data_IF_562968754362
#
_entry.id   IF_562968754362
#
_cell.length_a   1.000
_cell.length_b   1.000
_cell.length_c   1.000
_cell.angle_alpha   90.00
_cell.angle_beta   90.00
_cell.angle_gamma   90.00
#
_symmetry.space_group_name_H-M   'P 1'
#
loop_
_entity.id
_entity.type
_entity.pdbx_description
1 polymer ?
#
# COMPACT_ATOMS: atom_id res chain seq x y z
N UNK A 1 -0.98 13.58 -17.32
CA UNK A 1 -1.29 13.22 -15.98
C UNK A 1 -0.94 14.14 -14.26
N UNK A 2 0.60 14.16 -14.61
CA UNK A 2 1.01 14.84 -13.89
C UNK A 2 0.86 16.34 -13.03
N UNK A 3 0.43 17.39 -14.43
CA UNK A 3 0.02 18.23 -14.44
C UNK A 3 -1.36 18.63 -13.87
N UNK A 4 -2.23 17.25 -14.14
CA UNK A 4 -3.66 17.60 -13.32
C UNK A 4 -3.84 17.20 -12.52
N UNK A 5 -3.01 16.20 -11.43
CA UNK A 5 -2.89 15.77 -10.36
C UNK A 5 -2.35 17.26 -9.02
N UNK A 6 -1.42 18.00 -10.04
CA UNK A 6 -0.87 19.19 -9.56
C UNK A 6 -1.77 20.37 -9.18
N UNK A 7 -2.57 20.33 -10.46
CA UNK A 7 -3.51 21.73 -11.22
C UNK A 7 -4.37 21.08 -9.96
N UNK A 8 -4.98 20.04 -9.35
CA UNK A 8 -6.09 19.20 -8.17
C UNK A 8 -5.25 19.67 -7.06
N UNK A 9 -4.20 19.53 -6.48
CA UNK A 9 -3.74 19.68 -5.71
C UNK A 9 -3.97 21.59 -4.76
N UNK A 10 -3.96 22.52 -6.15
CA UNK A 10 -4.35 23.87 -5.83
C UNK A 10 -5.97 24.08 -4.83
N UNK A 11 -6.71 24.28 -5.46
CA UNK A 11 -7.52 23.79 -4.94
C UNK A 11 -8.42 23.01 -4.04
N UNK A 12 -7.61 22.08 -3.69
CA UNK A 12 -7.85 21.24 -2.09
C UNK A 12 -7.07 21.90 -1.15
N UNK A 13 -6.38 22.44 -1.46
CA UNK A 13 -5.50 23.18 -0.58
C UNK A 13 -6.51 24.58 -0.02
N UNK A 14 -7.06 25.13 -1.12
CA UNK A 14 -7.93 26.42 -0.57
C UNK A 14 -8.93 25.91 0.22
N UNK A 15 -9.83 24.53 -0.03
CA UNK A 15 -11.12 24.04 0.36
C UNK A 15 -10.75 23.56 1.55
N UNK A 16 -9.30 23.19 1.90
CA UNK A 16 -9.02 22.95 3.56
C UNK A 16 -8.69 24.20 4.43
N UNK A 17 -8.12 24.94 3.60
CA UNK A 17 -8.06 26.71 4.48
C UNK A 17 -9.70 26.94 4.99
N UNK A 18 -10.56 26.54 3.84
CA UNK A 18 -11.92 27.18 4.30
C UNK A 18 -12.67 26.16 5.55
N UNK A 19 -12.02 24.67 5.37
CA UNK A 19 -12.67 23.62 6.56
C UNK A 19 -12.07 24.07 7.94
N UNK A 20 -10.58 24.19 7.68
CA UNK A 20 -9.89 24.67 9.11
C UNK A 20 -10.80 25.91 9.84
N UNK A 21 -11.29 26.90 9.06
CA UNK A 21 -11.92 28.32 9.52
C UNK A 21 -13.40 27.90 10.07
N UNK A 22 -14.06 27.12 9.25
CA UNK A 22 -15.63 26.81 9.88
C UNK A 22 -15.19 25.68 11.00
N UNK A 23 -14.33 24.90 11.07
CA UNK A 23 -13.63 24.00 12.38
C UNK A 23 -14.28 24.72 13.43
N UNK A 24 -13.37 25.99 13.56
CA UNK A 24 -12.78 27.04 14.13
C UNK A 24 -14.67 27.63 14.89
N UNK A 25 -15.40 27.43 14.04
CA UNK A 25 -17.03 27.96 14.32
C UNK A 25 -17.21 27.96 15.60
N UNK A 26 -18.19 28.88 16.62
CA UNK A 26 -18.73 28.31 17.81
C UNK A 26 -20.61 27.46 17.66
N UNK A 27 -20.95 27.94 16.25
CA UNK A 27 -21.65 27.11 16.01
C UNK A 27 -21.24 25.68 15.91
N UNK A 28 -22.22 24.48 16.80
CA UNK A 28 -22.04 23.11 16.91
C UNK A 28 -22.20 22.27 15.41
N UNK A 29 -23.48 22.93 14.54
CA UNK A 29 -23.99 22.47 13.45
C UNK A 29 -22.59 22.58 12.07
N UNK A 30 -22.02 24.06 12.28
CA UNK A 30 -21.27 24.00 11.61
C UNK A 30 -20.00 23.84 11.33
N UNK A 31 -19.37 22.93 12.65
CA UNK A 31 -18.88 22.55 12.90
C UNK A 31 -18.54 20.67 12.96
N UNK A 32 -19.97 20.27 12.68
CA UNK A 32 -19.89 18.59 12.40
C UNK A 32 -20.17 18.57 10.62
N UNK A 33 -20.87 20.23 10.22
CA UNK A 33 -20.36 20.03 8.77
C UNK A 33 -19.32 19.84 8.42
N UNK A 34 -18.65 20.70 9.15
CA UNK A 34 -16.87 21.08 8.79
C UNK A 34 -16.02 19.61 8.86
N UNK A 35 -16.20 19.34 10.04
CA UNK A 35 -15.60 17.85 10.37
C UNK A 35 -15.60 16.82 9.17
N UNK A 36 -17.54 16.83 8.39
CA UNK A 36 -17.65 15.76 7.28
C UNK A 36 -16.60 16.13 6.29
N UNK A 37 -16.94 17.70 5.91
CA UNK A 37 -16.38 18.07 4.44
C UNK A 37 -14.78 18.21 4.92
N UNK A 38 -13.48 17.90 6.06
CA UNK A 38 -12.73 18.14 6.60
C UNK A 38 -12.27 16.05 6.01
N UNK A 39 -12.82 15.43 6.12
CA UNK A 39 -12.95 13.87 5.90
C UNK A 39 -12.80 13.35 4.21
N UNK A 40 -13.98 14.48 3.74
CA UNK A 40 -13.75 14.15 2.19
C UNK A 40 -12.38 15.03 1.29
N UNK A 41 -12.14 16.25 1.85
CA UNK A 41 -10.91 16.49 1.32
C UNK A 41 -10.15 16.20 1.40
N UNK A 42 -9.70 15.31 2.54
CA UNK A 42 -8.22 14.20 3.23
C UNK A 42 -8.72 13.25 2.15
N UNK A 43 -10.00 12.56 1.75
CA UNK A 43 -10.26 11.90 1.00
C UNK A 43 -9.46 11.65 -0.87
N UNK A 44 -9.78 13.40 -0.85
CA UNK A 44 -9.61 13.60 -2.55
C UNK A 44 -8.18 14.06 -2.66
N UNK A 45 -7.19 14.28 -1.13
CA UNK A 45 -5.59 14.76 -1.12
C UNK A 45 -5.21 13.38 -1.65
N UNK A 46 -5.64 12.29 -0.51
CA UNK A 46 -5.47 11.40 -0.75
C UNK A 46 -5.25 10.12 -2.35
N UNK A 47 -6.62 10.48 -3.06
CA UNK A 47 -6.60 10.43 -4.46
C UNK A 47 -5.47 10.94 -5.45
N UNK A 48 -5.62 12.18 -5.18
CA UNK A 48 -4.54 12.97 -6.17
C UNK A 48 -3.05 12.51 -5.81
N UNK A 49 -2.67 11.86 -4.48
CA UNK A 49 -1.04 11.87 -3.98
C UNK A 49 -0.89 10.45 -4.95
N UNK A 50 -1.53 9.28 -4.65
CA UNK A 50 -2.35 8.03 -5.06
C UNK A 50 -1.88 8.01 -6.73
N UNK A 51 -2.98 8.79 -7.34
CA UNK A 51 -2.24 9.11 -8.82
C UNK A 51 -1.44 9.30 -9.34
N UNK A 52 -0.87 10.21 -8.62
CA UNK A 52 0.49 10.92 -8.90
C UNK A 52 1.53 10.07 -9.02
N UNK A 53 1.40 9.07 -7.52
CA UNK A 53 2.93 8.04 -7.12
C UNK A 53 2.50 7.06 -9.05
N UNK A 54 1.33 6.75 -8.91
CA UNK A 54 0.93 5.53 -10.00
C UNK A 54 1.67 6.05 -11.41
N UNK A 55 1.11 7.77 -11.91
CA UNK A 55 2.46 7.85 -12.95
C UNK A 55 3.49 7.83 -12.88
N UNK A 56 3.92 8.18 -11.98
CA UNK A 56 5.29 8.02 -11.64
C UNK A 56 5.92 6.61 -11.63
N UNK A 57 5.58 5.20 -10.85
CA UNK A 57 5.64 4.21 -11.20
C UNK A 57 5.70 3.61 -12.33
N UNK A 58 4.71 3.92 -13.12
CA UNK A 58 4.59 3.74 -14.49
C UNK A 58 6.05 3.53 -15.17
N UNK A 59 6.42 4.55 -15.21
CA UNK A 59 7.38 5.60 -16.07
C UNK A 59 8.55 4.82 -15.16
N UNK A 60 9.04 4.50 -13.77
CA UNK A 60 9.97 4.17 -13.25
C UNK A 60 10.46 2.79 -13.57
N UNK A 61 11.86 2.97 -13.83
CA UNK A 61 12.77 1.59 -13.57
C UNK A 61 13.60 1.57 -12.85
N UNK A 62 13.51 0.14 -12.41
CA UNK A 62 14.04 -0.18 -11.43
C UNK A 62 15.91 0.10 -11.39
N UNK A 63 16.03 0.48 -10.19
CA UNK A 63 17.80 0.94 -10.18
C UNK A 63 18.18 -0.30 -9.10
N UNK A 64 18.40 -1.21 -9.77
CA UNK A 64 19.06 -2.48 -8.58
C UNK A 64 20.41 -2.08 -7.95
N UNK A 65 20.73 -2.39 -7.16
CA UNK A 65 21.23 -2.75 -6.04
C UNK A 65 22.01 -3.98 -4.96
N UNK A 66 23.30 -3.78 -5.25
CA UNK A 66 23.94 -4.83 -4.38
C UNK A 66 24.19 -4.94 -3.36
N UNK A 67 23.19 -4.19 -2.27
CA UNK A 67 22.51 -4.19 -0.91
C UNK A 67 22.85 -5.11 -0.43
N UNK A 68 23.34 -5.75 1.07
CA UNK A 68 23.06 -6.36 1.49
C UNK A 68 21.65 -6.80 1.86
N UNK A 69 21.22 -7.77 1.07
CA UNK A 69 19.72 -8.21 1.43
C UNK A 69 19.26 -9.05 2.81
N UNK A 70 19.83 -9.25 3.30
CA UNK A 70 20.08 -9.88 4.66
C UNK A 70 19.43 -8.79 5.64
N UNK A 71 20.60 -8.22 5.59
CA UNK A 71 19.58 -6.59 6.56
C UNK A 71 18.98 -6.40 5.75
N UNK A 72 18.58 -5.53 4.75
CA UNK A 72 17.56 -5.33 3.85
C UNK A 72 15.86 -5.76 4.84
N UNK A 73 16.01 -7.46 4.69
CA UNK A 73 14.90 -7.96 5.39
C UNK A 73 14.64 -7.87 6.25
N UNK A 74 16.06 -7.91 7.16
CA UNK A 74 15.23 -7.62 8.37
C UNK A 74 14.76 -6.44 9.28
N UNK A 75 15.02 -5.34 8.28
CA UNK A 75 14.50 -4.52 8.34
C UNK A 75 13.14 -4.00 7.86
N UNK A 76 12.75 -4.64 6.50
CA UNK A 76 11.25 -4.98 6.63
C UNK A 76 10.63 -5.77 7.28
N UNK A 77 11.37 -6.79 8.18
CA UNK A 77 10.67 -7.75 9.02
C UNK A 77 10.21 -7.01 9.98
N UNK A 78 11.08 -5.95 10.58
CA UNK A 78 10.86 -5.27 12.01
C UNK A 78 10.17 -4.45 11.88
N UNK A 79 10.21 -3.24 10.74
CA UNK A 79 9.36 -2.23 10.19
C UNK A 79 7.26 -2.91 10.22
N UNK A 80 7.64 -4.36 9.56
CA UNK A 80 6.08 -5.23 9.33
C UNK A 80 5.30 -5.48 10.59
N UNK A 81 6.58 -6.22 11.68
CA UNK A 81 6.39 -6.43 12.89
C UNK A 81 5.45 -5.23 13.75
N UNK A 82 6.34 -4.60 14.15
CA UNK A 82 5.66 -3.34 14.50
C UNK A 82 4.35 -2.78 14.01
N UNK A 83 4.23 -2.37 12.60
CA UNK A 83 3.10 -2.03 12.15
C UNK A 83 1.48 -3.28 12.22
N UNK A 84 2.15 -4.44 12.38
CA UNK A 84 1.08 -5.06 13.04
C UNK A 84 0.60 -5.43 14.32
N UNK A 85 1.51 -5.36 15.10
CA UNK A 85 1.50 -5.29 16.21
C UNK A 85 0.89 -4.18 16.95
N UNK A 86 1.25 -2.79 16.26
CA UNK A 86 0.15 -1.31 16.77
C UNK A 86 -1.34 -1.79 16.34
N UNK A 87 -1.33 -2.38 15.06
CA UNK A 87 -2.86 -2.39 14.94
C UNK A 87 -3.27 -3.85 15.17
N UNK A 88 -2.93 -4.21 16.57
CA UNK A 88 -3.51 -5.30 17.06
C UNK A 88 -3.34 -6.71 16.36
N UNK A 89 -2.82 -6.91 15.54
CA UNK A 89 -2.47 -8.43 14.72
C UNK A 89 -1.75 -9.38 14.94
N UNK A 90 -1.40 -10.40 15.17
CA UNK A 90 -0.26 -10.88 15.76
C UNK A 90 0.30 -11.32 14.46
N UNK A 91 1.78 -11.47 14.36
CA UNK A 91 2.81 -11.63 13.26
C UNK A 91 3.61 -13.02 13.20
N UNK A 92 3.81 -13.61 12.44
CA UNK A 92 4.32 -14.60 11.90
C UNK A 92 5.43 -14.31 10.90
N UNK A 93 6.91 -14.44 10.77
CA UNK A 93 8.09 -13.85 10.16
C UNK A 93 9.05 -14.83 10.25
N UNK A 94 8.70 -15.49 8.71
CA UNK A 94 9.86 -16.17 8.43
C UNK A 94 10.78 -15.65 7.25
N UNK A 95 11.99 -15.43 7.43
CA UNK A 95 13.35 -15.70 7.03
C UNK A 95 14.30 -16.47 6.57
N UNK A 96 13.72 -16.54 5.40
CA UNK A 96 14.66 -17.74 4.53
C UNK A 96 15.28 -17.89 3.70
N UNK A 97 16.36 -16.39 4.33
CA UNK A 97 17.48 -15.84 3.02
C UNK A 97 18.55 -16.23 3.25
N UNK A 98 19.19 -16.66 2.22
CA UNK A 98 20.59 -17.90 2.22
C UNK A 98 21.36 -16.70 1.83
N UNK A 99 22.84 -16.90 1.84
CA UNK A 99 23.86 -15.50 1.17
C UNK A 99 24.30 -15.53 -0.24
N UNK A 100 22.52 -15.09 -0.85
CA UNK A 100 22.80 -14.67 -2.70
C UNK A 100 22.99 -13.44 -2.51
N UNK A 101 23.63 -13.03 -3.69
CA UNK A 101 23.87 -11.66 -4.13
C UNK A 101 22.51 -11.55 -5.36
N UNK A 102 21.49 -10.49 -5.32
CA UNK A 102 20.63 -10.63 -6.66
C UNK A 102 20.35 -9.19 -6.33
N UNK A 103 20.71 -8.39 -7.59
CA UNK A 103 20.11 -7.03 -7.85
C UNK A 103 18.79 -7.13 -7.28
N UNK A 104 18.08 -6.05 -6.50
CA UNK A 104 17.14 -5.80 -6.21
C UNK A 104 17.23 -3.69 -6.07
N UNK A 105 15.59 -3.74 -6.91
CA UNK A 105 15.59 -2.24 -6.30
C UNK A 105 14.86 -2.50 -5.11
N UNK A 106 15.67 -1.67 -3.78
CA UNK A 106 15.12 -2.10 -2.31
C UNK A 106 14.10 -1.05 -2.28
N UNK A 107 13.80 0.06 -3.23
CA UNK A 107 12.62 0.91 -2.69
C UNK A 107 11.16 0.14 -3.26
N UNK A 108 11.33 -0.14 -4.72
CA UNK A 108 10.54 -0.95 -5.20
C UNK A 108 10.18 -2.27 -3.91
N UNK A 109 10.86 -3.25 -3.73
CA UNK A 109 10.51 -4.07 -2.63
C UNK A 109 9.94 -3.66 -1.17
N UNK A 110 10.03 -2.40 -0.80
CA UNK A 110 9.69 -1.96 0.46
C UNK A 110 8.46 -1.80 0.24
N UNK A 111 8.13 -0.79 -1.12
CA UNK A 111 7.18 -0.14 -1.06
C UNK A 111 5.66 -1.45 -1.49
N UNK A 112 6.52 -2.73 -2.28
CA UNK A 112 5.78 -3.49 -2.36
C UNK A 112 5.53 -4.65 -0.64
N UNK A 113 6.44 -4.71 -0.10
CA UNK A 113 5.88 -4.96 0.98
C UNK A 113 4.93 -4.37 1.93
N UNK A 114 5.26 -3.13 2.22
CA UNK A 114 4.32 -1.82 2.82
C UNK A 114 2.47 -2.32 2.13
N UNK A 115 2.89 -2.41 0.90
CA UNK A 115 1.43 -2.49 0.41
C UNK A 115 0.50 -3.92 0.52
N UNK A 116 0.80 -4.73 1.02
CA UNK A 116 0.93 -6.07 1.12
C UNK A 116 0.64 -6.20 2.28
N UNK A 117 1.34 -5.69 3.56
CA UNK A 117 1.18 -6.03 4.81
C UNK A 117 0.00 -5.13 5.23
N UNK A 118 -0.08 -3.94 4.79
CA UNK A 118 -1.67 -2.69 4.83
C UNK A 118 -2.75 -3.65 4.23
N UNK A 119 -2.54 -4.08 2.91
CA UNK A 119 -4.36 -5.09 3.00
C UNK A 119 -4.42 -6.50 3.90
N UNK A 120 -2.86 -7.08 4.49
CA UNK A 120 -3.24 -7.81 5.49
C UNK A 120 -3.69 -7.48 7.07
N UNK A 121 -3.04 -6.73 7.39
CA UNK A 121 -3.98 -6.12 8.64
C UNK A 121 -5.02 -5.55 8.62
N UNK A 122 -5.60 -5.15 7.51
CA UNK A 122 -6.97 -4.81 6.79
C UNK A 122 -7.88 -6.14 7.36
N UNK A 123 -7.76 -6.91 6.28
CA UNK A 123 -8.68 -7.98 5.89
C UNK A 123 -8.03 -9.08 6.88
N UNK A 124 -6.88 -9.28 7.82
CA UNK A 124 -6.70 -10.10 8.70
C UNK A 124 -7.86 -10.25 9.95
N UNK A 125 -8.27 -11.56 10.88
CA UNK A 125 -8.88 -11.42 11.60
C UNK A 125 -8.35 -11.35 12.76
N UNK A 126 -6.96 -12.19 12.53
CA UNK A 126 -6.38 -12.38 14.09
C UNK A 126 -5.06 -12.27 13.88
N UNK A 127 -4.45 -13.11 12.53
CA UNK A 127 -3.36 -13.22 12.46
C UNK A 127 -2.65 -13.24 10.91
N UNK A 128 -1.54 -13.17 10.32
CA UNK A 128 -0.79 -12.50 9.67
C UNK A 128 0.56 -13.62 9.25
N UNK A 129 0.84 -13.60 8.49
CA UNK A 129 1.99 -14.91 8.23
C UNK A 129 3.03 -13.81 7.42
N UNK A 130 4.14 -13.77 7.16
CA UNK A 130 4.86 -13.58 6.00
C UNK A 130 6.36 -14.17 5.86
N UNK A 131 6.53 -14.17 4.63
CA UNK A 131 7.91 -15.58 4.50
C UNK A 131 8.51 -14.49 2.97
N UNK A 132 9.73 -14.51 3.38
CA UNK A 132 10.49 -13.97 2.62
C UNK A 132 12.36 -14.98 2.25
N UNK A 133 12.06 -15.17 1.31
CA UNK A 133 12.93 -15.90 0.71
C UNK A 133 13.63 -15.62 -0.47
N UNK A 134 14.94 -16.30 -0.60
CA UNK A 134 16.19 -15.73 -2.13
C UNK A 134 16.72 -16.61 -2.39
N UNK A 135 16.51 -16.94 -3.76
CA UNK A 135 17.03 -18.61 -4.33
C UNK A 135 17.45 -17.46 -5.85
N UNK A 136 18.64 -18.36 -6.44
CA UNK A 136 19.35 -17.88 -7.77
C UNK A 136 17.99 -17.74 -8.92
N UNK A 137 17.09 -17.90 -8.69
CA UNK A 137 15.60 -17.90 -9.19
C UNK A 137 14.90 -16.21 -9.21
N UNK A 138 15.35 -15.48 -7.88
CA UNK A 138 14.87 -14.36 -7.30
C UNK A 138 14.47 -14.73 -6.24
N UNK A 139 13.91 -13.12 -5.48
CA UNK A 139 13.46 -12.97 -4.84
C UNK A 139 11.67 -13.29 -4.37
N UNK A 140 11.92 -13.62 -3.58
CA UNK A 140 9.82 -13.98 -2.86
C UNK A 140 9.34 -13.32 -1.75
N UNK A 141 8.58 -12.45 -1.93
CA UNK A 141 7.89 -12.56 -0.93
C UNK A 141 6.32 -12.62 -0.71
N UNK A 142 5.99 -13.76 0.11
CA UNK A 142 4.89 -14.20 0.37
C UNK A 142 4.29 -13.70 1.50
N UNK A 143 2.76 -12.96 1.65
CA UNK A 143 1.90 -12.66 2.86
C UNK A 143 0.65 -12.94 2.89
N UNK A 144 0.45 -13.79 4.07
CA UNK A 144 -1.38 -14.43 3.89
C UNK A 144 -1.60 -14.17 5.19
N UNK A 145 -2.94 -13.88 5.18
CA UNK A 145 -3.47 -13.75 6.80
C UNK A 145 -4.91 -15.05 6.92
N UNK A 146 -5.03 -14.76 7.96
CA UNK A 146 -6.49 -15.48 8.31
C UNK A 146 -7.85 -14.53 7.80
N UNK A 147 -8.17 -13.80 6.99
CA UNK A 147 -9.00 -13.28 6.54
C UNK A 147 -10.23 -13.79 5.93
N UNK A 148 -11.43 -13.27 5.52
CA UNK A 148 -11.89 -14.21 4.41
C UNK A 148 -12.06 -14.31 3.26
N UNK A 149 -10.72 -14.22 2.70
CA UNK A 149 -9.89 -14.51 1.37
C UNK A 149 -10.76 -13.70 0.14
N UNK A 150 -10.44 -13.80 -0.75
CA UNK A 150 -11.27 -13.11 -1.89
C UNK A 150 -12.04 -13.71 -2.51
N UNK A 151 -13.18 -13.26 -2.88
CA UNK A 151 -14.26 -13.98 -4.02
C UNK A 151 -13.57 -14.28 -5.27
N UNK A 152 -14.35 -15.09 -5.90
CA UNK A 152 -14.25 -15.29 -7.27
C UNK A 152 -13.56 -14.03 -7.98
N UNK A 153 -14.74 -12.60 -8.53
CA UNK A 153 -14.75 -12.01 -9.16
C UNK A 153 -13.08 -11.21 -8.77
N UNK A 154 -13.27 -10.86 -6.78
CA UNK A 154 -12.03 -10.23 -6.67
C UNK A 154 -10.35 -11.21 -6.91
N UNK A 155 -10.59 -12.28 -7.56
CA UNK A 155 -9.11 -12.98 -7.74
C UNK A 155 -8.70 -12.67 -9.03
N UNK A 156 -9.96 -12.44 -9.72
CA UNK A 156 -9.65 -12.25 -11.01
C UNK A 156 -9.17 -10.48 -11.23
N UNK A 157 -9.89 -9.39 -10.32
CA UNK A 157 -9.47 -7.91 -10.33
C UNK A 157 -9.23 -7.40 -9.55
N UNK A 158 -8.59 -7.90 -8.58
CA UNK A 158 -8.16 -7.52 -7.37
C UNK A 158 -6.75 -6.54 -7.77
N UNK A 159 -6.18 -6.78 -9.25
CA UNK A 159 -4.70 -6.16 -9.42
C UNK A 159 -5.43 -5.30 -10.47
N UNK A 160 -6.69 -5.07 -10.64
CA UNK A 160 -6.73 -3.98 -11.58
C UNK A 160 -6.87 -2.51 -10.65
N UNK A 161 -6.60 -1.30 -11.33
CA UNK A 161 -6.82 -0.26 -10.92
C UNK A 161 -8.19 0.05 -10.20
N UNK A 162 -8.19 0.85 -9.18
CA UNK A 162 -9.38 1.33 -8.51
C UNK A 162 -10.08 0.08 -8.19
N UNK A 163 -9.76 -1.01 -8.17
CA UNK A 163 -10.85 -1.87 -7.56
C UNK A 163 -10.64 -2.29 -6.30
N UNK A 164 -12.28 -1.94 -4.82
CA UNK A 164 -12.31 -2.01 -4.33
C UNK A 164 -13.39 -3.09 -3.75
N UNK A 165 -13.30 -3.95 -3.21
CA UNK A 165 -14.50 -4.77 -2.16
C UNK A 165 -15.86 -4.56 -2.18
N UNK A 166 -16.56 -4.90 -2.01
CA UNK A 166 -17.78 -4.19 -1.98
C UNK A 166 -17.95 -3.01 -0.46
N UNK A 167 -16.90 -3.31 0.41
CA UNK A 167 -17.49 -2.50 1.79
C UNK A 167 -16.45 -1.45 2.41
N UNK A 168 -15.66 -0.71 1.13
CA UNK A 168 -14.43 -0.18 1.41
C UNK A 168 -14.16 1.32 0.91
N UNK A 169 -15.01 2.14 1.62
CA UNK A 169 -15.19 3.72 0.74
C UNK A 169 -13.81 4.37 1.38
N UNK A 170 -12.98 4.12 2.17
CA UNK A 170 -11.84 4.70 2.47
C UNK A 170 -10.34 4.25 1.79
N UNK A 171 -10.27 3.35 0.64
CA UNK A 171 -9.00 3.31 -0.20
C UNK A 171 -9.28 3.06 -1.70
N UNK A 172 -7.96 3.53 -2.52
CA UNK A 172 -8.80 3.76 -3.73
C UNK A 172 -8.40 2.42 -4.47
N UNK A 173 -8.23 1.39 -4.11
CA UNK A 173 -8.07 0.02 -5.27
C UNK A 173 -6.77 0.48 -5.61
N UNK A 174 -5.47 0.72 -5.30
CA UNK A 174 -4.13 1.30 -5.78
C UNK A 174 -2.96 -0.14 -5.79
N UNK A 175 -3.15 -0.43 -4.18
CA UNK A 175 -2.32 -1.15 -3.50
C UNK A 175 -1.53 -2.47 -4.05
N UNK A 176 -2.51 -3.20 -4.71
CA UNK A 176 -2.30 -4.57 -5.44
C UNK A 176 -1.79 -4.25 -6.79
N UNK A 177 -2.44 -3.17 -7.55
CA UNK A 177 -2.36 -3.07 -8.57
C UNK A 177 -1.03 -2.10 -8.55
N UNK A 178 -0.33 -1.59 -7.98
CA UNK A 178 1.08 -0.16 -7.39
C UNK A 178 2.06 -1.72 -6.94
N UNK A 179 1.45 -3.44 -6.26
CA UNK A 179 2.34 -4.34 -6.51
C UNK A 179 2.95 -4.89 -7.72
N UNK A 180 1.72 -5.16 -8.49
CA UNK A 180 2.06 -5.91 -9.59
C UNK A 180 2.92 -4.84 -10.80
N UNK A 181 2.48 -3.65 -10.95
CA UNK A 181 3.95 -2.75 -11.71
C UNK A 181 4.86 -2.79 -11.83
N UNK A 182 4.91 -2.93 -10.05
CA UNK A 182 6.20 -2.77 -9.19
C UNK A 182 6.94 -3.94 -9.27
N UNK A 183 6.64 -5.19 -9.09
CA UNK A 183 6.64 -6.62 -9.79
C UNK A 183 7.00 -6.93 -11.10
N UNK A 184 6.36 -5.99 -12.04
CA UNK A 184 6.35 -6.70 -13.81
C UNK A 184 8.04 -6.00 -13.99
N UNK A 185 7.99 -4.63 -13.39
CA UNK A 185 9.30 -3.68 -14.25
C UNK A 185 10.57 -4.60 -13.16
N UNK A 186 10.28 -5.49 -12.27
CA UNK A 186 11.27 -6.07 -11.49
C UNK A 186 11.58 -7.47 -12.63
N UNK A 187 10.56 -7.87 -13.62
CA UNK A 187 10.67 -8.56 -14.50
C UNK A 187 9.99 -9.93 -13.55
N UNK A 188 9.64 -9.97 -12.54
CA UNK A 188 8.58 -10.78 -11.81
C UNK A 188 7.22 -10.50 -12.26
N UNK A 189 5.96 -11.07 -10.69
CA UNK A 189 4.90 -10.98 -11.03
C UNK A 189 4.60 -11.34 -10.11
N UNK A 190 3.01 -10.81 -9.83
CA UNK A 190 2.03 -10.81 -8.69
C UNK A 190 1.21 -11.82 -8.67
N UNK A 191 1.25 -12.63 -8.01
CA UNK A 191 0.30 -14.00 -7.71
C UNK A 191 -1.05 -13.57 -6.66
N UNK A 192 -1.86 -14.04 -6.53
CA UNK A 192 -3.43 -13.58 -5.37
C UNK A 192 -4.26 -15.28 -5.45
N UNK A 193 -4.00 -15.82 -4.32
CA UNK A 193 -4.89 -16.65 -4.35
C UNK A 193 -5.30 -16.74 -2.85
N UNK A 194 -6.79 -17.94 -2.77
CA UNK A 194 -6.87 -18.27 -1.46
C UNK A 194 -5.75 -19.65 -0.45
N UNK A 195 -5.72 -19.50 0.31
CA UNK A 195 -5.39 -20.69 1.32
C UNK A 195 -6.41 -21.60 1.75
#
# INVERSE_FOLDING_TARGET
>A
NAAFAHDLRTPLTVLKGYDEMLQSSSDSITRDIAETMGKHIFRLERYVDSMSQLHRLEDARPQGDNSDIKNFVITLADSATIFCEKNGKKICVQNNITDISICLDCSFVSQVNNNLISNAVRYAKSAIKITYTCSKEGFYLTVSDDGCGFSKEALCKATNPYFTGENHREHFGLGLYICKILCEHHGGYLKIENC
#
